data_IF_824858987981
#
_entry.id   IF_824858987981
#
_cell.length_a   1.000
_cell.length_b   1.000
_cell.length_c   1.000
_cell.angle_alpha   90.00
_cell.angle_beta   90.00
_cell.angle_gamma   90.00
#
_symmetry.space_group_name_H-M   'P 1'
#
loop_
_entity.id
_entity.type
_entity.pdbx_description
1 polymer ?
#
# COMPACT_ATOMS: atom_id res chain seq x y z
N UNK A 1 18.48 12.55 2.18
CA UNK A 1 19.02 10.92 2.79
C UNK A 1 17.37 11.39 4.02
N UNK A 2 17.20 10.22 4.05
CA UNK A 2 15.62 10.11 5.04
C UNK A 2 15.84 9.74 6.04
N UNK A 3 15.67 10.25 7.33
CA UNK A 3 16.24 10.13 8.55
C UNK A 3 15.79 9.09 9.43
N UNK A 4 17.09 8.37 10.19
CA UNK A 4 16.58 7.06 11.20
C UNK A 4 16.06 7.86 12.28
N UNK A 5 15.62 6.87 13.23
CA UNK A 5 15.31 6.98 14.65
C UNK A 5 16.35 5.72 14.92
N UNK A 6 17.43 6.05 15.89
CA UNK A 6 18.41 5.42 16.42
C UNK A 6 18.28 4.98 18.03
N UNK A 7 17.47 4.25 18.96
CA UNK A 7 17.92 4.32 19.86
C UNK A 7 18.76 3.30 20.63
N UNK A 8 19.70 4.17 21.55
CA UNK A 8 20.87 3.35 21.86
C UNK A 8 20.02 2.68 23.34
N UNK A 9 20.10 1.19 23.69
CA UNK A 9 19.79 0.74 24.91
C UNK A 9 20.56 0.80 25.88
N UNK A 10 20.37 1.63 26.81
CA UNK A 10 21.66 2.20 27.63
C UNK A 10 21.35 1.38 29.10
N UNK A 11 22.36 1.41 30.27
CA UNK A 11 21.77 1.11 31.78
C UNK A 11 22.04 2.13 32.66
N UNK A 12 20.87 2.39 33.48
CA UNK A 12 21.05 3.25 34.32
C UNK A 12 21.86 3.18 35.49
N UNK A 13 21.51 2.14 36.18
CA UNK A 13 22.15 2.10 37.31
C UNK A 13 23.39 1.56 37.63
N UNK A 14 24.68 1.70 38.17
CA UNK A 14 24.57 2.99 39.45
C UNK A 14 26.20 3.27 39.26
N UNK A 15 26.30 4.40 39.14
CA UNK A 15 27.27 5.52 39.24
C UNK A 15 28.11 5.70 40.89
N UNK A 16 27.76 5.27 41.93
CA UNK A 16 27.69 5.15 43.46
C UNK A 16 28.29 4.01 43.50
N UNK A 17 29.92 3.58 43.32
CA UNK A 17 30.11 3.33 43.79
C UNK A 17 31.93 3.12 43.36
N UNK A 18 32.70 3.52 44.44
CA UNK A 18 34.41 3.33 44.05
C UNK A 18 35.06 1.86 43.18
N UNK A 19 34.56 1.24 42.80
CA UNK A 19 34.15 0.29 42.31
C UNK A 19 33.52 0.02 40.59
N UNK A 20 33.40 1.01 39.84
CA UNK A 20 33.17 1.28 38.76
C UNK A 20 33.66 0.50 38.05
N UNK A 21 33.38 -1.24 38.06
CA UNK A 21 34.10 -2.07 36.53
C UNK A 21 34.59 -1.25 35.61
N UNK A 22 35.54 -1.82 34.79
CA UNK A 22 35.79 -1.49 33.92
C UNK A 22 34.81 -0.76 32.32
N UNK A 23 34.20 -1.94 32.35
CA UNK A 23 33.16 -1.85 30.98
C UNK A 23 32.20 -1.01 31.22
N UNK A 24 31.75 -0.66 32.67
CA UNK A 24 31.13 0.69 32.61
C UNK A 24 31.59 1.88 32.22
N UNK A 25 32.53 2.30 32.81
CA UNK A 25 33.57 3.30 32.38
C UNK A 25 33.67 3.92 30.86
N UNK A 26 34.22 2.56 29.81
CA UNK A 26 34.48 2.32 28.78
C UNK A 26 32.94 2.95 27.72
N UNK A 27 31.75 2.09 28.55
CA UNK A 27 30.67 2.12 28.31
C UNK A 27 29.81 3.44 27.94
N UNK A 28 30.39 4.59 28.53
CA UNK A 28 29.79 5.78 28.80
C UNK A 28 30.90 6.78 27.08
N UNK A 29 32.20 6.09 27.41
CA UNK A 29 32.75 6.86 26.36
C UNK A 29 32.29 6.14 24.89
N UNK A 30 31.98 5.07 24.89
CA UNK A 30 31.36 4.58 23.71
C UNK A 30 30.07 4.98 23.67
N UNK A 31 28.76 5.03 23.92
CA UNK A 31 27.74 6.10 23.99
C UNK A 31 27.76 7.36 22.98
N UNK A 32 28.75 8.16 24.19
CA UNK A 32 28.98 9.42 23.62
C UNK A 32 29.68 9.35 22.18
N UNK A 33 30.69 8.67 21.94
CA UNK A 33 31.01 8.37 20.57
C UNK A 33 29.71 8.05 19.35
N UNK A 34 29.00 7.16 20.17
CA UNK A 34 28.11 6.38 19.31
C UNK A 34 26.80 8.17 18.54
N UNK A 35 26.58 8.36 19.45
CA UNK A 35 25.17 9.19 19.59
C UNK A 35 26.07 10.11 18.71
N UNK A 36 27.78 10.85 18.97
CA UNK A 36 28.03 11.89 17.81
C UNK A 36 28.30 11.54 16.35
N UNK A 37 28.31 10.34 16.48
CA UNK A 37 28.41 9.64 14.60
C UNK A 37 26.55 9.81 14.33
N UNK A 38 25.89 8.99 15.01
CA UNK A 38 24.16 9.60 14.57
C UNK A 38 23.98 11.12 14.34
N UNK A 39 24.49 12.17 15.41
CA UNK A 39 23.88 13.02 15.20
C UNK A 39 24.70 13.80 13.76
N UNK A 40 25.99 13.38 13.48
CA UNK A 40 26.83 13.75 12.18
C UNK A 40 26.25 13.49 10.85
N UNK A 41 25.73 12.17 10.76
CA UNK A 41 24.99 11.71 10.18
C UNK A 41 23.46 11.94 9.65
N UNK A 42 23.04 13.76 10.66
CA UNK A 42 21.76 13.71 11.06
C UNK A 42 20.68 13.09 11.12
N UNK A 43 20.70 11.93 11.68
CA UNK A 43 19.45 10.56 11.99
C UNK A 43 19.46 11.28 13.54
N UNK A 44 18.00 11.21 14.03
CA UNK A 44 17.78 11.15 15.37
C UNK A 44 17.86 9.89 16.08
N UNK A 45 18.58 10.70 17.53
CA UNK A 45 19.48 9.61 18.51
C UNK A 45 18.55 9.87 19.94
N UNK A 46 18.20 9.13 20.40
CA UNK A 46 17.28 8.99 21.59
C UNK A 46 18.56 7.62 22.28
N UNK A 47 17.70 7.70 24.00
CA UNK A 47 18.34 6.61 24.94
C UNK A 47 16.77 6.03 25.64
N UNK A 48 17.36 4.44 25.74
CA UNK A 48 16.35 4.27 26.31
C UNK A 48 16.88 3.29 27.42
N UNK A 49 16.49 3.47 28.52
CA UNK A 49 17.13 2.90 29.86
C UNK A 49 16.68 0.92 29.85
N UNK A 50 17.59 0.46 29.47
CA UNK A 50 16.98 -1.66 29.89
C UNK A 50 16.33 -1.94 31.31
N UNK A 51 16.40 -1.24 32.42
CA UNK A 51 15.79 -1.35 33.41
C UNK A 51 13.87 -0.45 33.90
N UNK A 52 14.07 0.37 32.38
CA UNK A 52 13.00 1.23 32.59
C UNK A 52 11.15 -0.45 31.31
N UNK A 53 13.05 -0.53 30.49
CA UNK A 53 11.94 -1.46 29.64
C UNK A 53 11.53 -2.84 30.69
N UNK A 54 12.67 -3.38 31.51
CA UNK A 54 11.79 -4.56 32.39
C UNK A 54 10.60 -4.33 33.22
N UNK A 55 10.54 -3.40 33.72
CA UNK A 55 9.06 -2.63 34.04
C UNK A 55 7.99 -1.89 33.19
N UNK A 56 8.53 -2.81 31.55
CA UNK A 56 7.07 -1.97 31.04
C UNK A 56 7.21 -0.44 30.82
N UNK A 57 7.92 0.15 31.24
CA UNK A 57 7.60 1.82 31.54
C UNK A 57 7.07 2.05 29.58
N UNK A 58 5.73 2.90 29.68
CA UNK A 58 5.12 3.27 28.58
C UNK A 58 5.74 3.44 27.58
N UNK A 59 6.95 4.93 27.83
CA UNK A 59 7.19 5.77 27.03
C UNK A 59 9.10 5.29 26.39
N UNK A 60 9.08 4.48 27.91
CA UNK A 60 10.49 3.92 27.15
C UNK A 60 10.12 2.64 25.93
N UNK A 61 9.28 1.46 26.04
CA UNK A 61 8.56 0.53 25.28
C UNK A 61 8.69 1.38 23.98
N UNK A 62 7.70 2.22 24.44
CA UNK A 62 7.19 3.28 22.83
C UNK A 62 8.31 3.34 22.19
N UNK A 63 9.55 4.10 22.79
CA UNK A 63 10.61 4.65 22.09
C UNK A 63 11.75 3.42 21.86
N UNK A 64 11.36 2.61 22.09
CA UNK A 64 12.16 1.32 21.80
C UNK A 64 11.86 0.33 20.79
N UNK A 65 10.33 0.30 20.68
CA UNK A 65 9.94 -0.45 19.45
C UNK A 65 9.22 0.32 18.10
N UNK A 66 9.25 1.72 18.32
CA UNK A 66 9.33 2.66 17.45
C UNK A 66 10.48 2.91 16.50
N UNK A 67 11.97 2.91 17.29
CA UNK A 67 12.94 2.77 16.63
C UNK A 67 13.76 2.40 15.43
N UNK A 68 13.99 2.68 14.52
CA UNK A 68 14.19 1.88 13.40
C UNK A 68 15.64 0.83 13.54
N UNK A 69 16.36 1.82 14.37
CA UNK A 69 17.37 0.71 14.52
C UNK A 69 17.94 0.92 15.99
N UNK A 70 18.07 -0.35 16.39
CA UNK A 70 18.36 -0.33 18.12
C UNK A 70 19.91 -0.66 18.16
N UNK A 71 20.72 -0.19 18.97
CA UNK A 71 22.45 -0.25 19.41
C UNK A 71 22.38 -0.66 20.31
N UNK A 72 22.77 -2.23 20.97
CA UNK A 72 22.89 -2.46 22.20
C UNK A 72 24.13 -3.15 22.72
N UNK A 73 24.59 -2.87 23.64
CA UNK A 73 25.88 -3.13 24.77
C UNK A 73 25.30 -4.29 24.87
N UNK A 74 26.26 -5.59 24.74
CA UNK A 74 25.76 -7.14 25.56
C UNK A 74 27.41 -7.50 26.09
N UNK A 75 28.26 -6.56 26.20
CA UNK A 75 29.46 -6.94 27.01
C UNK A 75 29.56 -7.16 28.22
N UNK A 76 28.25 -6.99 29.46
CA UNK A 76 27.53 -7.35 30.73
C UNK A 76 26.83 -8.42 30.45
N UNK A 77 27.47 -9.52 31.17
CA UNK A 77 27.17 -11.40 30.83
C UNK A 77 25.60 -11.18 31.20
N UNK A 78 25.39 -10.55 33.14
CA UNK A 78 24.37 -10.25 33.61
C UNK A 78 22.78 -9.82 33.22
N UNK A 79 23.47 -8.96 32.16
CA UNK A 79 22.14 -8.14 31.03
C UNK A 79 21.83 -9.08 29.50
N UNK A 80 22.97 -10.08 29.26
CA UNK A 80 22.46 -10.42 28.06
C UNK A 80 21.40 -11.16 27.72
N UNK A 81 20.64 -11.89 28.82
CA UNK A 81 19.76 -12.22 28.55
C UNK A 81 18.08 -11.64 28.35
N UNK A 82 18.26 -10.46 29.34
CA UNK A 82 17.52 -9.32 28.84
C UNK A 82 17.14 -8.68 27.59
N UNK A 83 19.12 -8.13 27.32
CA UNK A 83 19.06 -7.64 26.00
C UNK A 83 18.14 -8.86 24.65
N UNK A 84 18.71 -9.85 24.84
CA UNK A 84 18.54 -11.57 24.01
C UNK A 84 16.50 -11.01 23.92
N UNK A 85 16.02 -11.37 24.82
CA UNK A 85 14.72 -11.11 25.09
C UNK A 85 14.15 -9.87 24.39
N UNK A 86 14.76 -8.61 24.58
CA UNK A 86 13.79 -7.63 23.78
C UNK A 86 14.22 -7.71 22.10
N UNK A 87 15.70 -7.82 22.20
CA UNK A 87 15.52 -8.45 20.51
C UNK A 87 14.79 -9.11 19.88
N UNK A 88 14.57 -10.39 20.59
CA UNK A 88 13.81 -11.13 20.10
C UNK A 88 12.47 -11.17 19.15
N UNK A 89 11.95 -10.11 20.58
CA UNK A 89 10.22 -9.10 20.28
C UNK A 89 10.68 -8.41 19.33
N UNK A 90 11.60 -7.60 18.84
CA UNK A 90 11.74 -6.80 17.97
C UNK A 90 11.78 -7.63 16.66
N UNK A 91 12.74 -8.83 16.38
CA UNK A 91 12.83 -9.94 15.20
C UNK A 91 11.14 -10.19 14.56
N UNK A 92 10.42 -10.42 16.13
CA UNK A 92 8.99 -10.96 15.39
C UNK A 92 8.42 -9.93 14.82
N UNK A 93 8.78 -8.44 15.24
CA UNK A 93 7.96 -7.52 14.63
C UNK A 93 8.90 -7.14 13.12
N UNK A 94 9.82 -8.25 12.41
CA UNK A 94 10.26 -7.58 11.37
C UNK A 94 11.43 -6.83 11.62
N UNK A 95 11.98 -6.45 12.79
CA UNK A 95 13.14 -5.42 13.18
C UNK A 95 14.74 -6.33 13.09
N UNK A 96 15.04 -6.66 11.89
CA UNK A 96 15.98 -7.73 11.85
C UNK A 96 17.21 -6.30 11.80
N UNK A 97 17.46 -5.19 11.86
CA UNK A 97 18.66 -4.64 11.81
C UNK A 97 19.25 -3.90 12.47
N UNK A 98 18.97 -4.27 14.38
CA UNK A 98 19.75 -3.74 15.39
C UNK A 98 21.03 -4.20 15.24
N UNK A 99 21.73 -3.15 15.84
CA UNK A 99 23.24 -3.69 15.96
C UNK A 99 23.19 -3.87 17.18
N UNK A 100 24.58 -4.65 17.29
CA UNK A 100 24.86 -5.79 18.66
C UNK A 100 26.29 -5.34 18.64
N UNK A 101 27.11 -4.84 19.74
CA UNK A 101 28.25 -4.12 20.26
C UNK A 101 28.43 -5.11 21.19
N UNK A 102 29.77 -6.00 21.77
CA UNK A 102 30.66 -6.52 22.30
C UNK A 102 31.54 -6.20 22.75
N UNK A 103 32.49 -6.29 23.56
CA UNK A 103 34.12 -5.86 24.05
C UNK A 103 34.41 -7.65 23.65
N UNK A 104 35.84 -7.73 23.37
CA UNK A 104 36.53 -8.35 23.64
C UNK A 104 37.29 -8.62 24.20
N UNK A 105 36.71 -9.32 25.61
CA UNK A 105 37.30 -8.89 26.89
C UNK A 105 37.31 -10.61 27.81
N UNK A 106 38.13 -11.03 28.09
CA UNK A 106 38.21 -12.24 29.04
C UNK A 106 37.24 -13.40 27.99
N UNK A 107 37.82 -14.89 28.32
CA UNK A 107 36.94 -15.83 28.07
C UNK A 107 35.20 -15.86 28.00
N UNK A 108 34.40 -15.28 28.59
CA UNK A 108 33.53 -15.09 28.98
C UNK A 108 32.75 -14.83 27.50
N UNK A 109 33.24 -13.30 27.52
CA UNK A 109 32.82 -12.47 26.40
C UNK A 109 33.19 -13.17 24.84
N UNK A 110 34.55 -14.05 24.97
CA UNK A 110 34.66 -15.04 23.76
C UNK A 110 33.85 -16.07 23.42
N UNK A 111 33.36 -16.68 24.04
CA UNK A 111 32.22 -17.23 24.36
C UNK A 111 30.89 -16.85 23.37
N UNK A 112 30.80 -15.91 24.26
CA UNK A 112 29.40 -15.18 23.94
C UNK A 112 29.87 -14.44 22.21
N UNK A 113 30.33 -14.19 21.93
CA UNK A 113 30.65 -13.75 20.48
C UNK A 113 30.43 -14.59 19.80
N UNK A 114 30.94 -16.33 20.16
CA UNK A 114 30.71 -17.20 19.32
C UNK A 114 29.41 -17.38 18.89
N UNK A 115 28.54 -17.87 20.75
CA UNK A 115 27.31 -17.77 20.17
C UNK A 115 26.42 -16.90 19.48
N UNK A 116 26.90 -15.72 19.52
CA UNK A 116 25.96 -14.74 18.40
C UNK A 116 26.37 -15.19 17.55
N UNK A 117 28.06 -14.93 16.66
CA UNK A 117 27.88 -15.20 15.47
C UNK A 117 27.02 -16.50 14.95
N UNK A 118 26.84 -18.23 15.61
CA UNK A 118 26.18 -18.68 15.32
C UNK A 118 24.69 -18.85 15.79
N UNK A 119 23.79 -18.31 16.71
CA UNK A 119 22.49 -18.32 17.16
C UNK A 119 21.63 -17.28 16.38
N UNK A 120 22.06 -16.23 16.72
CA UNK A 120 21.25 -14.77 16.36
C UNK A 120 21.13 -14.93 15.21
N UNK A 121 20.07 -13.94 14.25
CA UNK A 121 20.40 -13.48 13.45
C UNK A 121 20.89 -11.75 13.00
N UNK A 122 21.48 -11.49 13.46
CA UNK A 122 22.06 -10.38 13.78
C UNK A 122 22.83 -9.53 12.49
N UNK A 123 21.98 -8.56 11.92
CA UNK A 123 22.76 -8.15 10.58
C UNK A 123 24.11 -7.13 10.94
N UNK A 124 24.40 -6.96 11.98
CA UNK A 124 25.50 -6.07 12.22
C UNK A 124 25.88 -6.68 13.72
N UNK A 125 26.95 -7.21 14.38
CA UNK A 125 27.79 -7.64 15.05
C UNK A 125 28.94 -6.96 15.00
N UNK A 126 29.21 -5.76 15.97
CA UNK A 126 30.56 -5.48 16.25
C UNK A 126 31.32 -5.79 17.33
N UNK A 127 32.24 -6.62 17.62
CA UNK A 127 33.21 -6.68 18.63
C UNK A 127 34.18 -5.60 18.53
N UNK A 128 34.36 -5.13 20.04
CA UNK A 128 35.39 -4.07 20.03
C UNK A 128 36.13 -4.38 20.73
N UNK A 129 36.95 -3.41 20.62
CA UNK A 129 38.31 -2.91 21.26
C UNK A 129 38.58 -1.76 21.87
N UNK A 130 38.47 -0.97 22.97
CA UNK A 130 39.27 0.03 22.99
C UNK A 130 40.76 0.21 23.28
N UNK A 131 41.36 1.38 22.65
CA UNK A 131 42.35 2.02 22.50
C UNK A 131 42.67 2.65 23.44
N UNK A 132 43.12 2.47 25.19
CA UNK A 132 43.20 3.74 25.84
C UNK A 132 44.31 5.07 25.35
N UNK A 133 45.37 4.59 24.86
CA UNK A 133 46.42 5.24 24.19
C UNK A 133 45.88 6.26 23.31
N UNK A 134 45.02 6.25 22.89
CA UNK A 134 44.44 6.84 21.43
C UNK A 134 43.32 7.42 21.53
N UNK A 135 42.20 6.99 22.66
CA UNK A 135 40.94 7.51 22.65
C UNK A 135 40.52 6.66 21.65
N UNK A 136 40.35 5.44 21.07
CA UNK A 136 39.66 5.06 20.26
C UNK A 136 39.20 3.70 20.14
N UNK A 137 38.16 3.41 19.67
CA UNK A 137 37.44 2.40 19.66
C UNK A 137 37.56 1.39 17.93
N UNK A 138 38.19 0.22 18.32
CA UNK A 138 38.35 -0.61 16.95
C UNK A 138 37.29 -1.71 17.19
N UNK A 139 36.71 -2.06 15.51
CA UNK A 139 35.86 -2.96 15.19
C UNK A 139 37.07 -4.01 14.90
N UNK A 140 37.02 -5.11 15.42
CA UNK A 140 37.83 -6.45 15.51
C UNK A 140 36.96 -7.86 15.01
N UNK A 141 36.22 -7.33 14.55
CA UNK A 141 34.74 -8.52 14.34
C UNK A 141 35.48 -9.41 12.85
N UNK A 142 36.22 -8.73 12.17
CA UNK A 142 37.00 -9.19 11.38
C UNK A 142 38.33 -9.04 11.24
N UNK A 143 39.16 -10.38 11.31
CA UNK A 143 40.36 -10.29 11.43
C UNK A 143 41.66 -9.32 10.17
N UNK A 144 40.94 -8.20 9.97
CA UNK A 144 41.96 -7.10 9.04
C UNK A 144 42.82 -6.68 9.92
N UNK A 145 44.03 -6.35 9.24
CA UNK A 145 45.09 -5.55 9.42
C UNK A 145 45.57 -4.20 8.82
N UNK A 146 45.14 -3.17 9.40
CA UNK A 146 44.87 -2.75 10.65
C UNK A 146 43.27 -3.08 10.83
N UNK A 147 43.23 -3.09 12.03
CA UNK A 147 41.44 -3.17 12.02
C UNK A 147 40.70 -1.88 11.80
N UNK A 148 39.40 -1.63 11.29
CA UNK A 148 38.46 -0.22 10.89
C UNK A 148 38.28 0.41 12.70
N UNK A 149 38.16 1.52 12.19
CA UNK A 149 37.36 2.03 13.46
C UNK A 149 35.62 1.68 13.69
N UNK A 150 35.30 1.54 14.91
CA UNK A 150 34.09 1.66 15.20
C UNK A 150 33.25 2.39 14.24
N UNK A 151 33.89 4.08 14.30
CA UNK A 151 32.90 4.79 13.63
C UNK A 151 32.92 4.74 12.27
N UNK A 152 34.28 3.84 11.53
CA UNK A 152 33.87 4.44 10.16
C UNK A 152 32.82 2.73 9.59
N UNK A 153 32.82 1.71 10.28
CA UNK A 153 31.78 0.41 10.57
C UNK A 153 30.22 1.04 10.68
N UNK A 154 30.07 1.94 11.89
CA UNK A 154 28.46 2.42 11.83
C UNK A 154 28.58 3.55 11.15
N UNK A 155 29.04 4.58 10.58
CA UNK A 155 28.85 5.54 9.76
C UNK A 155 28.05 4.33 8.28
N UNK A 156 29.24 3.39 7.58
CA UNK A 156 28.38 2.57 6.16
C UNK A 156 27.58 2.13 6.31
N UNK A 157 27.41 1.38 7.73
CA UNK A 157 26.31 0.85 8.03
C UNK A 157 25.00 1.51 8.33
N UNK A 158 25.06 1.95 9.11
CA UNK A 158 23.61 3.85 8.52
C UNK A 158 23.28 4.46 7.57
N UNK A 159 24.46 4.59 7.19
CA UNK A 159 24.07 5.34 5.66
C UNK A 159 23.48 4.77 4.57
N UNK A 160 23.45 3.24 4.44
CA UNK A 160 23.24 2.21 4.01
C UNK A 160 21.54 1.73 4.14
N UNK A 161 21.51 1.56 5.62
CA UNK A 161 20.52 1.08 6.09
C UNK A 161 19.34 2.63 5.85
N UNK A 162 19.76 3.77 5.79
CA UNK A 162 19.14 4.66 6.07
C UNK A 162 18.09 4.75 4.40
N UNK A 163 18.71 4.08 3.73
CA UNK A 163 17.85 4.23 2.44
C UNK A 163 17.05 3.08 2.04
N UNK A 164 17.83 1.74 2.64
CA UNK A 164 16.56 0.36 2.45
C UNK A 164 15.78 -0.35 3.76
N UNK A 165 15.82 0.95 4.96
CA UNK A 165 14.60 0.26 6.09
C UNK A 165 13.64 1.13 6.00
N UNK A 166 12.41 0.07 6.08
CA UNK A 166 11.15 1.06 6.47
C UNK A 166 10.83 0.94 7.70
N UNK A 167 10.95 2.77 7.51
CA UNK A 167 11.16 3.73 8.48
C UNK A 167 9.24 3.64 9.79
N UNK A 168 9.89 3.54 11.02
CA UNK A 168 9.08 3.44 12.32
C UNK A 168 7.93 2.24 11.52
N UNK A 169 7.25 2.17 12.31
CA UNK A 169 6.31 0.88 13.04
C UNK A 169 5.31 0.60 11.19
N UNK A 170 4.45 1.43 10.83
CA UNK A 170 3.58 1.25 10.30
C UNK A 170 4.20 0.65 9.06
N UNK A 171 5.41 1.29 8.64
CA UNK A 171 6.37 0.88 7.21
C UNK A 171 6.74 -0.35 7.44
N UNK A 172 6.95 -1.04 8.71
CA UNK A 172 7.06 -2.16 8.63
C UNK A 172 6.35 -3.19 8.67
N UNK A 173 5.68 -2.53 9.38
CA UNK A 173 4.01 -3.27 9.12
C UNK A 173 3.62 -4.17 7.81
N UNK A 174 3.65 -2.87 6.88
CA UNK A 174 3.66 -2.76 5.27
C UNK A 174 4.43 -3.91 4.69
N UNK A 175 5.72 -3.48 5.09
CA UNK A 175 6.71 -4.51 5.05
C UNK A 175 6.65 -6.20 4.96
N UNK A 176 6.30 -6.28 5.88
CA UNK A 176 6.04 -7.62 6.63
C UNK A 176 4.57 -8.11 5.86
N UNK A 177 3.91 -7.61 6.18
CA UNK A 177 2.37 -7.76 5.08
C UNK A 177 3.27 -8.48 3.32
N UNK A 178 3.71 -7.48 2.83
CA UNK A 178 4.11 -7.89 1.46
C UNK A 178 4.90 -9.03 1.22
N UNK A 179 5.77 -9.03 2.20
CA UNK A 179 6.99 -10.24 2.42
C UNK A 179 5.86 -11.46 2.36
N UNK A 180 5.11 -11.21 3.94
CA UNK A 180 4.08 -12.80 4.14
C UNK A 180 3.19 -13.22 2.59
N UNK A 181 2.36 -11.93 1.88
CA UNK A 181 1.70 -12.42 0.70
C UNK A 181 2.42 -12.71 -0.35
N UNK A 182 3.96 -13.13 -0.32
CA UNK A 182 4.45 -13.96 -1.14
C UNK A 182 5.01 -15.58 -0.58
N UNK A 183 5.00 -15.52 0.61
CA UNK A 183 5.29 -16.42 1.16
C UNK A 183 4.18 -17.43 1.32
N UNK A 184 3.31 -16.74 1.89
CA UNK A 184 1.74 -17.71 2.21
C UNK A 184 1.07 -17.20 1.20
N UNK A 185 1.34 -18.05 0.36
CA UNK A 185 -0.12 -18.04 -1.30
C UNK A 185 -1.22 -18.69 -1.02
N UNK A 186 -1.64 -19.34 0.39
CA UNK A 186 -2.65 -19.56 0.68
C UNK A 186 -3.53 -18.46 1.56
N UNK A 187 -4.57 -18.25 1.24
CA UNK A 187 -5.37 -17.16 1.05
C UNK A 187 -6.13 -17.16 3.06
N UNK A 188 -6.28 -18.33 3.65
CA UNK A 188 -6.63 -18.80 4.96
C UNK A 188 -5.71 -18.60 5.81
N UNK A 189 -4.36 -19.10 5.14
CA UNK A 189 -2.75 -18.73 6.44
C UNK A 189 -2.59 -17.18 6.16
N UNK A 190 -2.73 -16.64 4.93
CA UNK A 190 -2.13 -15.59 4.74
C UNK A 190 -3.66 -14.29 6.16
N UNK A 191 -4.71 -14.62 5.65
CA UNK A 191 -5.72 -13.87 6.76
C UNK A 191 -5.51 -13.90 8.10
N UNK A 192 -5.25 -15.77 8.82
CA UNK A 192 -4.71 -15.40 10.18
C UNK A 192 -3.86 -14.94 10.40
N UNK A 193 -2.45 -14.11 9.54
CA UNK A 193 -1.67 -13.57 9.70
C UNK A 193 -1.52 -12.60 9.54
N UNK A 194 -2.87 -11.83 8.75
CA UNK A 194 -2.85 -10.91 8.89
C UNK A 194 -4.29 -10.09 10.06
N UNK A 195 -4.67 -10.97 10.71
CA UNK A 195 -5.80 -11.24 11.77
C UNK A 195 -4.93 -11.05 13.24
N UNK A 196 -4.49 -12.26 12.94
CA UNK A 196 -4.28 -12.90 14.52
C UNK A 196 -2.91 -11.97 15.49
N UNK A 197 -1.79 -11.28 13.69
CA UNK A 197 -0.43 -10.75 14.39
C UNK A 197 -0.47 -9.87 14.13
N UNK A 198 -0.78 -9.04 13.17
CA UNK A 198 -0.55 -7.67 12.04
C UNK A 198 -2.04 -6.83 13.29
N UNK A 199 -3.37 -7.17 12.71
CA UNK A 199 -4.26 -5.99 13.56
C UNK A 199 -4.17 -6.47 15.44
N UNK A 200 -4.16 -7.68 15.64
CA UNK A 200 -4.16 -7.83 16.79
C UNK A 200 -2.43 -6.76 17.99
N UNK A 201 -1.63 -7.01 16.71
CA UNK A 201 -0.30 -5.89 17.37
C UNK A 201 -0.75 -4.68 17.31
N UNK A 202 -1.49 -4.56 15.92
CA UNK A 202 -1.72 -2.51 15.98
C UNK A 202 -3.04 -1.57 16.57
N UNK A 203 -3.65 -2.69 17.12
CA UNK A 203 -5.15 -2.52 17.92
C UNK A 203 -4.64 -2.27 19.17
N UNK A 204 -3.71 -2.59 19.72
CA UNK A 204 -3.15 -3.00 21.09
C UNK A 204 -3.33 -1.54 21.75
N UNK A 205 -3.92 -1.29 22.71
CA UNK A 205 -4.00 -0.19 23.16
C UNK A 205 -2.19 0.80 23.43
N UNK A 206 -1.51 -0.06 23.33
CA UNK A 206 0.42 0.58 23.57
C UNK A 206 0.63 1.50 22.28
N UNK A 207 -0.67 0.77 20.71
CA UNK A 207 0.25 1.21 19.71
C UNK A 207 -0.72 2.05 18.98
N UNK A 208 -1.64 2.15 19.12
CA UNK A 208 -2.71 3.52 18.75
C UNK A 208 -2.08 4.73 17.87
N UNK A 209 -1.30 5.07 18.73
CA UNK A 209 -0.64 6.26 18.56
C UNK A 209 0.10 5.88 17.29
N UNK A 210 0.61 4.68 17.17
CA UNK A 210 1.65 4.71 15.73
C UNK A 210 0.58 4.39 14.29
N UNK A 211 -0.77 4.20 14.45
CA UNK A 211 -1.69 3.27 13.53
C UNK A 211 -2.29 4.73 12.92
N UNK A 212 -1.75 4.56 11.50
CA UNK A 212 -2.10 5.63 10.73
C UNK A 212 -3.18 5.46 9.77
N UNK A 213 -3.66 6.49 8.94
CA UNK A 213 -4.94 5.69 8.10
C UNK A 213 -4.05 5.28 6.64
N UNK A 214 -2.69 5.77 6.70
CA UNK A 214 -2.17 4.72 5.45
C UNK A 214 -2.03 3.01 5.78
N UNK A 215 -1.60 2.70 7.15
CA UNK A 215 -1.44 1.55 7.64
C UNK A 215 -2.97 0.64 7.75
N UNK A 216 -4.07 1.58 7.92
CA UNK A 216 -5.00 1.00 7.52
C UNK A 216 -5.75 0.83 6.41
N UNK A 217 -5.33 1.54 5.01
CA UNK A 217 -5.97 1.39 3.95
C UNK A 217 -5.16 0.04 3.45
N UNK A 218 -3.68 0.46 3.80
CA UNK A 218 -3.01 -0.89 3.38
C UNK A 218 -3.37 -2.30 3.56
N UNK A 219 -3.97 -2.51 5.09
CA UNK A 219 -4.34 -3.43 5.74
C UNK A 219 -5.55 -3.54 4.46
N UNK A 220 -6.61 -2.67 4.33
CA UNK A 220 -8.08 -3.51 3.84
C UNK A 220 -7.83 -3.58 2.53
N UNK A 221 -6.34 -2.98 1.81
CA UNK A 221 -5.79 -3.77 0.38
C UNK A 221 -5.78 -5.01 0.51
N UNK A 222 -5.01 -5.21 1.54
CA UNK A 222 -4.53 -6.99 2.24
C UNK A 222 -5.35 -7.92 1.95
N UNK A 223 -6.71 -7.50 2.85
CA UNK A 223 -7.81 -8.16 3.26
C UNK A 223 -8.73 -8.44 2.13
N UNK A 224 -8.62 -7.52 0.81
CA UNK A 224 -9.23 -7.44 -0.37
C UNK A 224 -8.65 -7.99 -1.35
N UNK A 225 -7.09 -8.06 -1.31
CA UNK A 225 -6.88 -8.96 -2.25
C UNK A 225 -7.06 -10.31 -1.75
N UNK A 226 -7.02 -10.75 -1.01
CA UNK A 226 -7.94 -12.26 -0.67
C UNK A 226 -9.40 -12.65 -0.48
N UNK A 227 -10.39 -11.14 -0.80
CA UNK A 227 -11.84 -11.43 -1.09
C UNK A 227 -12.06 -11.25 0.36
N UNK A 228 -11.38 -11.09 1.44
CA UNK A 228 -12.00 -11.37 2.63
C UNK A 228 -12.86 -9.89 3.26
N UNK A 229 -14.07 -9.92 2.97
CA UNK A 229 -14.62 -8.50 3.31
C UNK A 229 -15.34 -8.44 4.25
N UNK A 230 -15.09 -9.49 5.16
CA UNK A 230 -15.78 -9.44 6.44
C UNK A 230 -14.98 -8.89 7.52
N UNK A 231 -13.52 -9.23 7.47
CA UNK A 231 -12.85 -8.88 8.14
C UNK A 231 -11.74 -7.63 8.29
N UNK A 232 -12.22 -7.14 6.36
CA UNK A 232 -12.48 -5.53 5.94
C UNK A 232 -13.39 -4.64 6.76
N UNK A 233 -14.53 -5.39 7.06
CA UNK A 233 -15.53 -4.17 7.87
C UNK A 233 -15.38 -4.79 9.23
N UNK A 234 -14.80 -5.68 9.84
CA UNK A 234 -14.60 -6.00 11.38
C UNK A 234 -13.81 -4.87 11.76
N UNK A 235 -12.54 -4.87 10.81
CA UNK A 235 -11.44 -4.21 11.19
C UNK A 235 -11.72 -1.95 11.27
N UNK A 236 -12.90 -2.01 10.28
CA UNK A 236 -13.09 -0.46 10.24
C UNK A 236 -13.77 -0.41 11.51
N UNK A 237 -15.00 -1.23 12.02
CA UNK A 237 -15.75 -1.64 13.06
C UNK A 237 -14.70 -1.04 14.42
N UNK A 238 -13.55 -1.88 14.41
CA UNK A 238 -12.57 -2.15 15.79
C UNK A 238 -11.82 -0.70 15.46
N UNK A 239 -11.56 0.16 14.54
CA UNK A 239 -10.88 1.47 14.41
C UNK A 239 -11.57 2.20 14.84
N UNK A 240 -13.26 2.16 14.51
CA UNK A 240 -13.81 3.45 15.03
C UNK A 240 -14.31 3.05 16.36
N UNK A 241 -13.98 2.32 17.31
CA UNK A 241 -14.59 1.90 18.84
C UNK A 241 -13.26 2.66 19.17
N UNK A 242 -11.86 2.49 18.60
CA UNK A 242 -10.84 2.78 19.44
C UNK A 242 -10.87 4.66 19.30
N UNK A 243 -10.71 5.62 20.51
CA UNK A 243 -11.24 6.82 19.71
C UNK A 243 -10.06 7.43 19.30
N UNK A 244 -8.48 7.41 19.60
CA UNK A 244 -7.32 7.89 18.87
C UNK A 244 -7.71 7.30 17.85
N UNK A 245 -7.53 6.07 17.06
CA UNK A 245 -7.43 5.82 15.84
C UNK A 245 -8.86 6.67 14.85
N UNK A 246 -10.07 6.36 15.56
CA UNK A 246 -11.49 7.08 15.28
C UNK A 246 -11.39 8.22 14.97
N UNK A 247 -10.29 9.23 15.54
CA UNK A 247 -10.07 10.90 15.39
C UNK A 247 -9.12 10.85 13.96
N UNK A 248 -8.52 10.29 13.99
CA UNK A 248 -7.47 9.90 12.47
C UNK A 248 -8.11 9.33 10.99
N UNK A 249 -9.31 8.94 11.12
CA UNK A 249 -9.85 7.93 10.28
C UNK A 249 -11.31 8.93 9.88
N UNK A 250 -12.13 9.45 10.80
CA UNK A 250 -13.41 9.95 10.63
C UNK A 250 -13.61 10.58 9.52
N UNK A 251 -12.43 11.40 8.77
CA UNK A 251 -13.22 11.66 7.67
C UNK A 251 -11.99 11.52 5.93
N UNK A 252 -11.30 10.35 6.42
CA UNK A 252 -10.63 9.42 5.73
C UNK A 252 -11.37 8.47 4.52
N UNK A 253 -11.59 9.17 3.27
CA UNK A 253 -12.88 9.46 2.09
C UNK A 253 -11.93 7.54 1.56
N UNK A 254 -10.60 7.28 1.28
CA UNK A 254 -10.17 6.16 1.20
C UNK A 254 -10.77 4.89 2.25
N UNK A 255 -10.19 4.92 3.41
CA UNK A 255 -10.99 4.12 4.12
C UNK A 255 -12.68 4.00 3.96
N UNK A 256 -13.33 4.71 4.08
CA UNK A 256 -15.08 5.03 4.01
C UNK A 256 -15.26 4.33 2.89
N UNK A 257 -14.67 4.76 1.42
CA UNK A 257 -15.26 4.11 0.28
C UNK A 257 -14.70 2.33 0.48
N UNK A 258 -13.59 2.08 0.94
CA UNK A 258 -13.11 0.22 0.90
C UNK A 258 -14.00 -0.08 1.95
N UNK A 259 -14.65 0.42 2.88
CA UNK A 259 -15.98 0.00 3.96
C UNK A 259 -17.17 -0.05 3.42
N UNK A 260 -17.37 0.59 2.67
CA UNK A 260 -18.62 0.50 1.73
C UNK A 260 -18.53 -0.41 0.73
N UNK A 261 -17.21 -0.47 -0.38
CA UNK A 261 -17.07 -1.65 -1.29
C UNK A 261 -17.29 -2.92 -0.32
N UNK A 262 -16.30 -2.80 0.62
CA UNK A 262 -16.61 -4.30 1.36
C UNK A 262 -18.06 -4.94 1.36
N UNK A 263 -18.73 -4.01 2.47
CA UNK A 263 -19.91 -4.51 2.59
C UNK A 263 -20.87 -4.58 1.90
N UNK A 264 -20.75 -3.57 0.34
CA UNK A 264 -21.87 -4.31 -1.24
C UNK A 264 -20.99 -5.75 -1.79
N UNK A 265 -19.79 -5.96 -0.94
CA UNK A 265 -19.36 -7.18 -1.73
C UNK A 265 -19.76 -8.97 -0.80
N UNK A 266 -20.09 -7.90 0.78
CA UNK A 266 -20.90 -9.39 1.28
C UNK A 266 -21.78 -9.58 0.89
N UNK A 267 -22.70 -8.56 1.07
CA UNK A 267 -24.10 -8.63 0.62
C UNK A 267 -24.87 -9.40 1.69
N UNK A 268 -24.55 -9.10 3.17
CA UNK A 268 -25.34 -9.60 3.93
C UNK A 268 -27.09 -8.21 3.98
N UNK A 269 -28.27 -8.90 4.67
CA UNK A 269 -29.01 -8.15 5.11
C UNK A 269 -28.22 -6.92 5.48
N UNK A 270 -28.75 -5.07 4.76
CA UNK A 270 -28.38 -4.09 5.52
C UNK A 270 -26.98 -3.93 5.33
N UNK A 271 -26.15 -4.37 4.49
CA UNK A 271 -25.18 -4.14 4.04
C UNK A 271 -24.91 -3.04 3.13
N UNK A 272 -25.90 -3.48 2.04
CA UNK A 272 -26.35 -2.17 0.65
C UNK A 272 -26.85 -1.13 1.28
N UNK A 273 -27.89 -0.88 1.98
CA UNK A 273 -28.37 0.36 2.57
C UNK A 273 -27.11 0.84 3.17
N UNK A 274 -26.32 0.07 4.41
CA UNK A 274 -25.11 1.13 4.41
C UNK A 274 -23.87 1.31 3.89
N UNK A 275 -23.91 0.49 2.52
CA UNK A 275 -22.93 1.18 1.72
C UNK A 275 -23.56 2.41 1.11
N UNK A 276 -24.54 2.09 1.00
CA UNK A 276 -25.51 3.29 -0.01
C UNK A 276 -24.83 4.75 1.07
N UNK A 277 -25.39 4.56 1.91
CA UNK A 277 -25.60 5.64 2.93
C UNK A 277 -23.89 6.21 3.28
N UNK A 278 -23.03 5.19 3.61
CA UNK A 278 -21.52 5.84 3.40
C UNK A 278 -21.19 6.50 1.93
N UNK A 279 -21.49 6.25 0.86
CA UNK A 279 -20.99 6.34 -0.36
C UNK A 279 -22.44 7.52 -0.66
N UNK A 280 -23.49 7.58 0.12
CA UNK A 280 -24.28 9.41 -0.38
C UNK A 280 -23.39 9.98 1.05
N UNK A 281 -23.03 10.03 1.73
CA UNK A 281 -22.31 10.60 3.38
C UNK A 281 -21.42 10.98 2.14
N UNK A 282 -20.21 10.25 1.55
CA UNK A 282 -19.06 10.41 0.95
C UNK A 282 -19.56 11.92 -0.69
N UNK A 283 -20.36 11.54 -1.27
CA UNK A 283 -21.38 12.23 -2.01
C UNK A 283 -21.93 13.42 -1.91
N UNK A 284 -22.32 13.61 -0.40
CA UNK A 284 -22.66 14.86 -0.07
C UNK A 284 -21.73 15.90 1.00
N UNK A 285 -20.40 14.98 1.02
CA UNK A 285 -19.48 15.92 2.28
C UNK A 285 -18.47 16.87 1.28
N UNK A 286 -18.39 16.89 0.35
CA UNK A 286 -17.63 17.75 -0.59
C UNK A 286 -17.67 17.62 -2.05
N UNK A 287 -17.75 18.99 -2.96
CA UNK A 287 -17.26 19.52 -4.25
C UNK A 287 -15.80 20.00 -4.01
N UNK A 288 -15.29 19.77 -2.66
CA UNK A 288 -14.30 20.42 -2.31
C UNK A 288 -13.32 19.52 -2.02
N UNK A 289 -13.50 18.25 -2.11
CA UNK A 289 -12.68 16.95 -1.46
C UNK A 289 -12.51 15.86 -2.75
N UNK A 290 -12.95 16.04 -4.09
CA UNK A 290 -13.05 15.46 -5.08
C UNK A 290 -11.47 16.52 -5.83
N UNK A 291 -10.96 17.82 -5.31
CA UNK A 291 -9.90 18.37 -5.86
C UNK A 291 -9.05 18.21 -5.12
N UNK A 292 -8.87 17.23 -3.76
CA UNK A 292 -7.97 16.54 -2.63
C UNK A 292 -7.57 15.18 -2.75
N UNK A 293 -8.87 14.57 -3.58
CA UNK A 293 -8.63 13.58 -4.48
C UNK A 293 -7.71 13.14 -5.65
N UNK A 294 -7.88 14.37 -6.54
CA UNK A 294 -7.14 15.09 -7.60
C UNK A 294 -5.58 15.57 -7.20
N UNK A 295 -5.76 15.98 -6.27
CA UNK A 295 -4.53 16.69 -5.17
C UNK A 295 -3.82 15.60 -4.81
N UNK A 296 -4.27 14.39 -4.48
CA UNK A 296 -3.53 12.77 -4.12
C UNK A 296 -3.19 12.31 -5.62
N UNK A 297 -3.51 12.08 -6.58
CA UNK A 297 -3.09 11.48 -7.33
C UNK A 297 -2.15 13.05 -8.17
N UNK A 298 -2.20 13.88 -7.54
CA UNK A 298 -1.45 14.78 -8.23
C UNK A 298 -0.25 15.31 -7.74
N UNK A 299 -0.55 14.90 -5.93
CA UNK A 299 0.87 14.89 -4.87
C UNK A 299 1.48 13.41 -5.26
N UNK A 300 1.44 12.46 -5.96
CA UNK A 300 1.91 11.14 -6.72
C UNK A 300 2.65 12.05 -8.08
N UNK A 301 2.48 12.98 -8.27
CA UNK A 301 3.14 13.37 -9.81
C UNK A 301 2.70 12.83 -10.88
N UNK A 302 1.29 12.40 -10.72
CA UNK A 302 0.76 11.10 -12.21
C UNK A 302 -0.48 11.56 -13.17
N UNK A 303 0.14 11.83 -14.39
CA UNK A 303 -0.89 11.80 -15.51
C UNK A 303 -1.92 9.96 -14.85
N UNK A 304 -3.43 10.24 -15.51
CA UNK A 304 -4.03 8.74 -15.35
C UNK A 304 -3.06 7.61 -15.85
N UNK A 305 -2.35 7.90 -16.93
CA UNK A 305 -0.99 6.98 -17.72
C UNK A 305 -0.16 6.64 -16.78
N UNK A 306 -0.18 7.19 -15.95
CA UNK A 306 0.87 6.49 -14.70
C UNK A 306 0.62 5.67 -13.61
N UNK A 307 -0.74 5.37 -13.65
CA UNK A 307 -1.79 4.45 -12.84
C UNK A 307 -1.21 3.02 -13.03
N UNK A 308 -0.95 2.56 -12.42
CA UNK A 308 -0.55 0.73 -12.93
C UNK A 308 -1.73 -0.20 -11.92
N UNK A 309 -2.02 0.70 -10.62
CA UNK A 309 -2.74 -0.16 -10.23
C UNK A 309 -4.40 -0.35 -10.55
N UNK A 310 -5.11 -1.47 -10.68
CA UNK A 310 -6.45 -1.38 -11.33
C UNK A 310 -7.22 -0.19 -10.53
N UNK A 311 -7.54 -0.08 -9.05
CA UNK A 311 -8.54 0.13 -8.07
C UNK A 311 -8.04 1.37 -8.16
N UNK A 312 -6.40 1.81 -8.39
CA UNK A 312 -6.68 3.39 -8.54
C UNK A 312 -7.46 4.23 -9.36
N UNK A 313 -7.56 3.05 -10.77
CA UNK A 313 -8.27 4.03 -11.71
C UNK A 313 -9.74 3.72 -11.66
N UNK A 314 -10.22 2.21 -11.38
CA UNK A 314 -11.62 2.11 -11.45
C UNK A 314 -12.34 3.26 -10.22
N UNK A 315 -11.39 3.67 -9.20
CA UNK A 315 -11.78 4.65 -8.11
C UNK A 315 -12.46 6.07 -8.94
N UNK A 316 -11.60 6.14 -10.00
CA UNK A 316 -11.16 7.21 -11.21
C UNK A 316 -12.19 7.62 -11.77
N UNK A 317 -12.65 6.54 -12.03
CA UNK A 317 -13.56 5.92 -13.47
C UNK A 317 -14.89 5.89 -12.59
N UNK A 318 -15.46 5.52 -11.37
CA UNK A 318 -16.33 5.34 -10.45
C UNK A 318 -17.19 7.54 -10.00
N UNK A 319 -16.16 8.02 -9.65
CA UNK A 319 -15.79 9.17 -9.28
C UNK A 319 -16.56 10.09 -10.47
N UNK A 320 -15.94 9.75 -11.76
CA UNK A 320 -16.37 11.40 -12.38
C UNK A 320 -17.49 10.95 -13.30
N UNK A 321 -17.96 8.97 -13.62
CA UNK A 321 -19.10 8.99 -13.53
C UNK A 321 -20.30 9.51 -12.81
N UNK A 322 -20.07 9.41 -11.75
CA UNK A 322 -20.78 10.24 -11.21
C UNK A 322 -21.18 11.37 -10.90
N UNK A 323 -20.11 11.97 -11.19
CA UNK A 323 -19.88 13.59 -11.60
C UNK A 323 -20.37 14.19 -13.06
N UNK A 324 -20.73 13.00 -13.83
CA UNK A 324 -20.93 13.06 -15.41
C UNK A 324 -19.83 13.82 -16.16
N UNK A 325 -18.80 13.59 -15.64
CA UNK A 325 -17.67 14.01 -16.39
C UNK A 325 -16.77 13.10 -17.28
N UNK A 326 -17.96 12.65 -18.29
CA UNK A 326 -18.06 11.61 -18.92
C UNK A 326 -16.62 11.47 -19.78
N UNK A 327 -16.42 12.52 -20.29
CA UNK A 327 -14.75 12.36 -21.09
C UNK A 327 -13.72 11.57 -19.91
N UNK A 328 -13.33 12.00 -18.92
CA UNK A 328 -12.72 11.65 -17.94
C UNK A 328 -12.76 9.92 -17.53
N UNK A 329 -14.04 9.75 -17.60
CA UNK A 329 -14.92 8.52 -17.45
C UNK A 329 -14.26 7.72 -18.13
N UNK A 330 -14.22 7.81 -19.85
CA UNK A 330 -13.92 7.06 -20.86
C UNK A 330 -12.49 6.89 -20.91
N UNK A 331 -12.12 7.92 -20.20
CA UNK A 331 -10.35 7.69 -20.50
C UNK A 331 -9.98 6.39 -19.31
N UNK A 332 -10.61 6.63 -17.92
CA UNK A 332 -10.21 5.88 -17.15
C UNK A 332 -10.52 4.49 -17.64
N UNK A 333 -11.82 4.13 -18.08
CA UNK A 333 -12.31 3.29 -18.71
C UNK A 333 -11.46 2.22 -19.89
N UNK A 334 -10.61 2.97 -20.35
CA UNK A 334 -9.67 2.49 -21.62
C UNK A 334 -8.45 1.92 -20.58
N UNK A 335 -8.64 2.54 -19.96
CA UNK A 335 -7.17 2.51 -18.91
C UNK A 335 -7.57 1.35 -18.39
N UNK A 336 -8.24 1.18 -17.73
CA UNK A 336 -8.93 -0.32 -16.76
C UNK A 336 -8.85 -1.61 -18.26
N UNK A 337 -9.08 -1.25 -19.31
CA UNK A 337 -8.77 -2.32 -20.48
C UNK A 337 -7.75 -2.80 -20.78
N UNK A 338 -6.62 -1.54 -20.80
CA UNK A 338 -5.06 -1.71 -20.94
C UNK A 338 -4.60 -2.70 -19.79
N UNK A 339 -4.95 -2.45 -18.72
CA UNK A 339 -4.95 -2.99 -17.27
C UNK A 339 -4.85 -4.46 -17.39
N UNK A 340 -5.43 -5.16 -18.22
CA UNK A 340 -5.90 -6.14 -18.32
C UNK A 340 -6.51 -7.53 -17.35
N UNK A 341 -7.05 -6.45 -16.54
CA UNK A 341 -7.98 -7.32 -15.12
C UNK A 341 -8.56 -8.45 -15.17
N UNK A 342 -8.50 -9.23 -13.88
CA UNK A 342 -9.22 -10.26 -13.68
C UNK A 342 -10.71 -9.85 -13.68
N UNK A 343 -12.01 -10.31 -14.42
CA UNK A 343 -13.15 -10.45 -14.68
C UNK A 343 -13.80 -9.55 -13.22
N UNK A 344 -13.41 -10.50 -12.50
CA UNK A 344 -14.23 -10.02 -11.28
C UNK A 344 -13.89 -8.55 -10.42
N UNK A 345 -12.91 -8.18 -10.85
CA UNK A 345 -12.56 -6.30 -10.84
C UNK A 345 -13.44 -5.49 -11.58
N UNK A 346 -13.56 -6.19 -12.73
CA UNK A 346 -14.82 -5.62 -13.37
C UNK A 346 -16.35 -5.49 -12.59
N UNK A 347 -16.00 -7.03 -12.86
CA UNK A 347 -17.73 -7.20 -11.93
C UNK A 347 -17.75 -6.33 -10.82
N UNK A 348 -16.98 -5.96 -9.88
CA UNK A 348 -16.63 -5.12 -8.79
C UNK A 348 -16.69 -3.76 -9.43
N UNK A 349 -16.56 -3.07 -9.75
CA UNK A 349 -16.51 -1.74 -10.07
C UNK A 349 -17.86 -1.49 -11.12
N UNK A 350 -18.56 -2.27 -12.03
CA UNK A 350 -19.85 -2.47 -12.60
C UNK A 350 -20.70 -2.16 -11.68
N UNK A 351 -20.61 -3.00 -10.63
CA UNK A 351 -21.83 -3.13 -9.61
C UNK A 351 -21.85 -2.35 -8.23
N UNK A 352 -20.33 -1.47 -8.08
CA UNK A 352 -20.20 -0.01 -7.15
C UNK A 352 -20.86 1.17 -8.05
N UNK A 353 -20.77 1.19 -9.49
CA UNK A 353 -20.92 2.17 -10.13
C UNK A 353 -22.94 2.65 -10.65
N UNK A 354 -23.49 0.79 -10.56
CA UNK A 354 -25.09 0.93 -10.40
C UNK A 354 -25.16 1.47 -8.85
N UNK A 355 -25.41 1.01 -7.86
CA UNK A 355 -25.39 1.58 -6.66
C UNK A 355 -25.15 3.35 -6.58
N UNK A 356 -24.16 3.72 -6.80
CA UNK A 356 -23.48 5.00 -7.10
C UNK A 356 -24.80 5.80 -8.03
N UNK A 357 -25.03 5.56 -9.14
CA UNK A 357 -26.11 5.63 -10.00
C UNK A 357 -27.72 6.07 -9.17
N UNK A 358 -27.88 4.97 -8.84
CA UNK A 358 -28.68 4.80 -7.50
C UNK A 358 -29.34 5.76 -6.57
N UNK A 359 -27.97 6.14 -6.15
CA UNK A 359 -27.67 6.74 -5.31
C UNK A 359 -27.98 8.12 -5.74
N UNK A 360 -27.13 8.76 -6.74
CA UNK A 360 -27.72 9.89 -7.74
C UNK A 360 -28.95 10.13 -8.26
N UNK A 361 -29.69 9.15 -8.63
CA UNK A 361 -30.54 9.11 -9.45
C UNK A 361 -31.63 9.99 -8.29
N UNK A 362 -31.77 9.19 -7.20
CA UNK A 362 -32.40 9.65 -5.90
C UNK A 362 -32.48 11.27 -5.55
N UNK A 363 -31.09 11.83 -5.66
CA UNK A 363 -30.59 13.24 -5.80
C UNK A 363 -31.88 14.08 -6.58
N UNK A 364 -31.74 13.34 -8.00
CA UNK A 364 -31.95 14.56 -9.05
C UNK A 364 -33.37 14.53 -9.73
N UNK A 365 -34.23 14.05 -9.09
CA UNK A 365 -35.99 13.94 -9.04
C UNK A 365 -36.26 15.20 -9.59
N UNK A 366 -35.58 15.87 -8.92
CA UNK A 366 -36.07 17.85 -9.23
C UNK A 366 -35.32 18.45 -10.24
N UNK A 367 -34.28 18.32 -10.91
CA UNK A 367 -33.44 18.56 -12.24
C UNK A 367 -33.91 17.43 -13.49
N UNK A 368 -34.27 16.46 -13.67
CA UNK A 368 -34.73 15.41 -14.45
C UNK A 368 -35.57 15.90 -15.33
N UNK A 369 -36.26 17.09 -15.32
CA UNK A 369 -37.10 17.72 -16.38
C UNK A 369 -37.43 18.74 -17.18
N UNK A 370 -35.94 19.05 -16.77
CA UNK A 370 -34.99 20.67 -17.92
C UNK A 370 -34.17 20.46 -18.39
N UNK A 371 -33.61 19.44 -18.74
CA UNK A 371 -32.68 19.13 -19.68
C UNK A 371 -32.61 17.71 -19.97
N UNK A 372 -33.40 17.39 -21.06
CA UNK A 372 -33.65 16.37 -22.20
C UNK A 372 -33.39 17.02 -23.34
N UNK A 373 -32.40 17.44 -23.52
CA UNK A 373 -32.25 18.01 -24.79
C UNK A 373 -30.84 18.14 -25.76
N UNK A 374 -30.07 17.16 -26.20
CA UNK A 374 -28.67 16.93 -26.15
C UNK A 374 -28.14 15.83 -25.39
N UNK A 375 -27.94 14.58 -25.87
CA UNK A 375 -26.84 13.71 -25.27
C UNK A 375 -25.16 14.05 -26.10
N UNK A 376 -24.73 14.32 -24.95
CA UNK A 376 -23.12 14.18 -25.19
C UNK A 376 -22.47 13.14 -25.61
N UNK A 377 -21.44 13.50 -27.32
CA UNK A 377 -21.00 12.12 -27.90
C UNK A 377 -20.39 11.65 -27.00
N UNK A 378 -19.40 12.15 -25.61
CA UNK A 378 -18.84 11.57 -24.17
C UNK A 378 -19.56 10.98 -23.49
N UNK A 379 -21.08 11.08 -23.25
CA UNK A 379 -21.71 9.88 -22.71
C UNK A 379 -22.67 8.86 -23.72
N UNK A 380 -22.49 8.72 -25.42
CA UNK A 380 -22.57 7.82 -25.77
C UNK A 380 -21.21 6.96 -25.71
N UNK A 381 -20.32 7.56 -25.57
CA UNK A 381 -18.77 6.74 -26.03
C UNK A 381 -18.98 6.11 -24.27
N UNK A 382 -19.24 6.94 -23.35
CA UNK A 382 -19.26 6.20 -21.87
C UNK A 382 -20.12 4.95 -21.68
N UNK A 383 -21.56 5.27 -22.55
CA UNK A 383 -22.63 3.94 -22.22
C UNK A 383 -21.84 2.81 -23.07
N UNK A 384 -20.79 2.85 -24.50
CA UNK A 384 -20.33 1.67 -25.03
C UNK A 384 -19.46 1.03 -23.53
N UNK A 385 -18.92 1.81 -23.04
CA UNK A 385 -17.72 1.55 -21.87
C UNK A 385 -18.62 0.35 -20.65
N UNK A 386 -19.66 0.71 -20.55
CA UNK A 386 -20.32 0.52 -19.43
C UNK A 386 -20.75 -1.11 -20.11
N UNK A 387 -21.39 -1.08 -21.31
CA UNK A 387 -22.01 -2.32 -22.16
C UNK A 387 -20.89 -3.30 -22.85
N UNK A 388 -19.58 -2.43 -22.72
CA UNK A 388 -18.55 -3.52 -22.76
C UNK A 388 -17.39 -4.25 -21.90
N UNK A 389 -17.76 -3.75 -21.03
CA UNK A 389 -17.42 -3.97 -19.78
C UNK A 389 -18.74 -5.34 -19.00
N UNK A 390 -20.09 -4.72 -19.14
CA UNK A 390 -20.93 -5.53 -18.68
C UNK A 390 -21.33 -6.87 -19.64
N UNK A 391 -21.10 -6.93 -21.23
CA UNK A 391 -20.80 -8.01 -22.03
C UNK A 391 -19.61 -9.00 -21.56
N UNK A 392 -18.75 -8.48 -21.17
CA UNK A 392 -17.33 -9.21 -20.65
C UNK A 392 -17.43 -9.94 -18.98
N UNK A 393 -18.13 -9.19 -18.45
CA UNK A 393 -19.00 -9.94 -17.34
C UNK A 393 -19.82 -11.16 -17.66
N UNK A 394 -20.90 -11.14 -18.26
CA UNK A 394 -21.99 -11.63 -18.75
C UNK A 394 -21.36 -12.92 -19.33
N UNK A 395 -20.64 -12.80 -20.45
CA UNK A 395 -20.00 -14.01 -20.99
C UNK A 395 -18.93 -15.15 -20.39
N UNK A 396 -18.57 -14.92 -19.15
CA UNK A 396 -17.83 -15.57 -17.79
C UNK A 396 -18.55 -16.71 -16.87
N UNK A 397 -20.17 -15.75 -17.19
CA UNK A 397 -20.77 -16.40 -16.22
C UNK A 397 -21.56 -18.25 -17.21
N UNK A 398 -20.94 -19.13 -16.07
CA UNK A 398 -21.05 -20.53 -16.68
C UNK A 398 -22.27 -21.14 -17.22
N UNK A 399 -23.52 -20.52 -17.58
CA UNK A 399 -24.82 -20.73 -17.81
C UNK A 399 -24.90 -21.19 -18.95
N UNK A 400 -24.55 -22.34 -19.50
CA UNK A 400 -25.10 -23.36 -20.89
C UNK A 400 -26.28 -22.55 -21.33
N UNK A 401 -26.83 -21.58 -21.45
CA UNK A 401 -27.86 -21.10 -21.67
C UNK A 401 -27.60 -20.68 -23.41
N UNK A 402 -28.58 -20.52 -24.82
CA UNK A 402 -27.90 -20.67 -25.87
C UNK A 402 -28.11 -19.01 -25.88
N UNK A 403 -26.89 -18.06 -25.71
CA UNK A 403 -27.06 -16.91 -25.24
C UNK A 403 -27.41 -15.86 -26.99
N UNK A 404 -28.72 -15.38 -26.82
CA UNK A 404 -28.84 -14.32 -27.79
C UNK A 404 -27.65 -13.29 -27.61
N UNK A 405 -27.24 -12.86 -28.73
CA UNK A 405 -25.91 -12.40 -28.82
C UNK A 405 -26.91 -10.83 -29.21
N UNK A 406 -26.51 -9.81 -28.50
CA UNK A 406 -26.96 -8.55 -28.49
C UNK A 406 -26.84 -8.37 -29.95
N UNK A 407 -28.00 -7.74 -30.88
CA UNK A 407 -27.87 -6.74 -31.73
C UNK A 407 -26.61 -5.83 -32.95
N UNK A 408 -26.27 -5.28 -31.31
CA UNK A 408 -24.76 -4.82 -31.44
C UNK A 408 -24.00 -5.18 -30.18
N UNK A 409 -22.71 -5.59 -31.01
CA UNK A 409 -21.77 -6.05 -29.94
C UNK A 409 -20.87 -4.58 -29.66
N UNK A 410 -20.46 -4.79 -28.74
CA UNK A 410 -19.28 -3.32 -28.50
C UNK A 410 -17.82 -4.02 -28.26
N UNK A 411 -17.57 -3.44 -29.14
CA UNK A 411 -15.48 -3.60 -29.65
C UNK A 411 -14.49 -2.79 -29.79
N UNK A 412 -13.62 -3.08 -29.88
CA UNK A 412 -12.28 -2.33 -29.59
C UNK A 412 -11.52 -2.52 -30.37
N UNK A 413 -11.44 -1.22 -31.80
CA UNK A 413 -10.82 -1.64 -33.02
C UNK A 413 -9.16 -1.14 -33.15
N UNK A 414 -8.42 -1.67 -33.51
CA UNK A 414 -6.87 -1.49 -32.71
C UNK A 414 -6.75 -0.80 -34.23
N UNK A 415 -6.03 0.68 -35.00
CA UNK A 415 -5.98 1.29 -35.33
C UNK A 415 -4.11 1.77 -35.02
N UNK A 416 -3.44 2.52 -36.12
CA UNK A 416 -2.56 3.05 -36.46
C UNK A 416 -2.88 4.40 -37.33
N UNK A 417 -2.43 5.58 -36.28
CA UNK A 417 -2.92 6.60 -37.06
C UNK A 417 -1.17 7.10 -37.22
N UNK A 418 -1.68 8.21 -38.39
CA UNK A 418 0.01 9.03 -38.46
C UNK A 418 -0.90 10.45 -38.61
N UNK A 419 -0.06 11.04 -37.26
CA UNK A 419 -0.27 12.40 -37.08
C UNK A 419 0.03 13.35 -38.54
N UNK A 420 -0.07 15.18 -38.90
CA UNK A 420 0.17 15.80 -39.95
C UNK A 420 2.06 15.91 -39.45
N UNK A 421 2.50 15.57 -38.46
CA UNK A 421 3.71 16.10 -38.10
C UNK A 421 4.53 15.03 -38.37
N UNK A 422 4.31 13.87 -38.59
CA UNK A 422 4.58 12.70 -39.46
C UNK A 422 5.41 10.96 -38.09
N UNK A 423 4.41 11.71 -37.19
CA UNK A 423 4.74 10.50 -36.11
C UNK A 423 3.53 9.94 -35.98
N UNK A 424 3.77 8.41 -36.22
CA UNK A 424 2.78 6.93 -36.00
C UNK A 424 2.52 6.75 -34.28
N UNK A 425 1.17 7.22 -34.64
CA UNK A 425 0.83 6.61 -33.28
C UNK A 425 0.10 5.13 -33.47
N UNK A 426 0.78 3.85 -33.31
CA UNK A 426 0.50 2.56 -33.22
C UNK A 426 -0.20 2.18 -31.78
N UNK A 427 -1.17 1.33 -32.01
CA UNK A 427 -1.82 0.77 -31.13
C UNK A 427 -3.03 1.42 -30.74
N UNK A 428 -4.12 2.39 -31.26
CA UNK A 428 -4.87 3.38 -30.83
C UNK A 428 -6.13 2.04 -31.02
N UNK A 429 -6.61 2.41 -29.89
CA UNK A 429 -7.88 1.56 -29.51
C UNK A 429 -9.43 2.61 -29.88
N UNK A 430 -10.29 2.27 -30.70
CA UNK A 430 -11.17 3.11 -30.92
C UNK A 430 -12.36 2.24 -30.93
N UNK A 431 -13.58 3.16 -30.09
CA UNK A 431 -14.76 2.65 -29.58
C UNK A 431 -15.44 2.27 -30.91
N UNK A 432 -16.39 1.11 -31.01
CA UNK A 432 -17.10 0.31 -32.32
C UNK A 432 -17.98 -0.17 -31.66
N UNK A 433 -18.46 -0.46 -32.64
CA UNK A 433 -20.01 -1.12 -32.61
C UNK A 433 -19.87 -2.15 -33.40
N UNK A 434 -19.96 -3.26 -33.65
CA UNK A 434 -20.15 -4.41 -34.59
C UNK A 434 -21.54 -5.01 -34.80
N UNK A 435 -22.18 -5.09 -35.70
CA UNK A 435 -23.82 -5.65 -36.76
C UNK A 435 -23.67 -6.58 -37.21
N UNK A 436 -24.48 -7.63 -37.08
CA UNK A 436 -24.21 -8.86 -38.43
C UNK A 436 -26.02 -8.62 -38.89
N UNK A 437 -25.89 -8.25 -40.12
CA UNK A 437 -27.40 -8.33 -40.66
C UNK A 437 -27.66 -9.62 -41.21
N UNK A 438 -28.71 -10.11 -41.20
CA UNK A 438 -29.39 -10.90 -41.83
C UNK A 438 -30.42 -10.62 -42.77
N UNK A 439 -30.64 -11.15 -44.70
CA UNK A 439 -31.42 -9.90 -45.12
C UNK A 439 -32.88 -11.12 -45.09
N UNK A 440 -32.56 -12.47 -45.64
CA UNK A 440 -33.25 -13.57 -45.55
C UNK A 440 -32.80 -14.86 -45.24
N UNK A 441 -31.97 -15.09 -44.46
CA UNK A 441 -31.64 -16.44 -44.04
C UNK A 441 -30.90 -16.72 -42.93
N UNK A 442 -30.30 -18.29 -42.48
CA UNK A 442 -29.87 -18.51 -41.47
C UNK A 442 -27.90 -18.00 -41.10
N UNK A 443 -27.47 -17.38 -42.46
CA UNK A 443 -26.01 -16.84 -42.54
C UNK A 443 -26.02 -15.57 -42.71
N UNK A 444 -24.92 -14.92 -41.99
CA UNK A 444 -24.75 -13.46 -42.08
C UNK A 444 -24.20 -12.93 -43.65
N UNK A 445 -25.29 -11.92 -44.16
CA UNK A 445 -24.44 -11.49 -45.17
C UNK A 445 -23.33 -10.24 -45.29
N UNK A 446 -23.91 -9.23 -43.94
CA UNK A 446 -23.31 -8.31 -44.19
C UNK A 446 -22.89 -7.85 -42.61
N UNK A 447 -21.47 -7.57 -42.16
CA UNK A 447 -20.70 -7.05 -41.60
C UNK A 447 -20.44 -5.59 -41.32
N UNK A 448 -21.44 -5.02 -40.45
CA UNK A 448 -21.10 -3.76 -40.41
C UNK A 448 -19.83 -2.72 -38.70
N UNK A 449 -19.19 -2.30 -39.51
CA UNK A 449 -18.68 -1.67 -38.26
C UNK A 449 -18.80 -0.65 -38.20
N UNK A 450 -19.73 0.41 -36.57
CA UNK A 450 -19.64 1.46 -36.70
C UNK A 450 -18.99 2.17 -35.55
N UNK A 451 -18.10 3.02 -35.90
CA UNK A 451 -17.29 3.43 -35.17
C UNK A 451 -17.98 5.04 -34.70
N UNK A 452 -17.88 4.77 -33.03
CA UNK A 452 -18.08 6.42 -32.34
C UNK A 452 -17.00 7.42 -32.66
N UNK A 453 -17.85 8.65 -32.90
CA UNK A 453 -16.58 9.77 -33.45
C UNK A 453 -16.67 10.45 -32.27
N UNK A 454 -15.38 10.50 -32.11
CA UNK A 454 -15.03 11.75 -31.50
C UNK A 454 -14.35 13.16 -31.34
N UNK A 455 -15.78 14.04 -32.43
CA UNK A 455 -14.98 15.32 -32.79
C UNK A 455 -14.28 16.18 -32.31
N UNK A 456 -13.22 16.70 -32.58
CA UNK A 456 -12.64 17.65 -32.91
C UNK A 456 -11.66 17.52 -33.61
N UNK A 457 -10.87 17.17 -34.79
CA UNK A 457 -9.90 18.25 -35.66
C UNK A 457 -10.15 17.02 -37.19
N UNK A 458 -10.17 17.69 -38.08
CA UNK A 458 -10.16 17.31 -39.48
C UNK A 458 -11.01 16.62 -39.46
N UNK A 459 -12.08 16.99 -40.76
CA UNK A 459 -13.14 16.94 -41.30
C UNK A 459 -12.64 15.27 -41.44
N UNK A 460 -13.86 13.99 -41.53
CA UNK A 460 -14.32 12.78 -42.49
C UNK A 460 -16.03 12.83 -41.63
N UNK A 461 -17.05 11.82 -42.61
CA UNK A 461 -18.27 11.55 -42.19
C UNK A 461 -17.95 10.44 -41.49
N UNK A 462 -19.31 10.16 -40.58
CA UNK A 462 -19.32 8.82 -39.82
C UNK A 462 -18.91 7.75 -40.57
N UNK A 463 -17.62 6.62 -39.87
CA UNK A 463 -16.99 5.68 -40.84
C UNK A 463 -17.84 4.58 -40.71
N UNK A 464 -18.83 4.45 -41.43
CA UNK A 464 -19.35 3.28 -41.40
C UNK A 464 -18.37 2.37 -42.12
N UNK A 465 -18.32 1.45 -41.69
CA UNK A 465 -17.17 0.03 -42.78
C UNK A 465 -18.15 -1.30 -42.71
N UNK A 466 -18.80 -1.25 -44.01
CA UNK A 466 -19.37 -2.71 -44.34
C UNK A 466 -18.99 -3.33 -45.21
N UNK A 467 -18.53 -4.72 -44.55
CA UNK A 467 -17.91 -5.73 -45.45
C UNK A 467 -18.68 -6.85 -45.71
N UNK A 468 -18.96 -7.15 -46.84
CA UNK A 468 -19.91 -8.49 -47.36
C UNK A 468 -19.12 -9.70 -47.10
N UNK A 469 -19.77 -10.67 -46.35
CA UNK A 469 -19.26 -11.58 -45.57
C UNK A 469 -18.47 -12.40 -46.99
N UNK A 470 -18.94 -12.39 -47.93
CA UNK A 470 -18.91 -13.34 -49.10
C UNK A 470 -17.69 -12.81 -49.31
N UNK A 471 -16.19 -12.03 -48.98
CA UNK A 471 -15.32 -11.13 -49.56
C UNK A 471 -14.16 -11.75 -48.37
N UNK A 472 -14.69 -12.36 -47.71
CA UNK A 472 -13.46 -12.82 -46.24
C UNK A 472 -13.21 -13.93 -46.59
#
# INVERSE_FOLDING_TARGET
>A
MSRLKVVLLTESNSLTGNDALPYKYYGQKLWEKIQSIVEELHHRCESVDLHKLDFQEHESVNKFLNADIVIMDVTNPDRRPTFMYHKGNRESMDCMDDIVLIQASGVENDNAIQDLKTTCKIKLLIVYRYDESKDVFYDITQSSSPPPLLNTTLKCFLERAADNIPKGLADRYISRMNTRKVELQDSKAYHDFLWNEVCAEMLNETNQEYVTPKLITKLMYAFRDIQDYESMIKLNQRCEQLLEIAKKIRNNMMISYLTAFARSRRNEPGDRDEALSILEHLCHTKKTEIIQLNALLGKKGRSLRDLTDYWDVATYFELHAVQRDWSKACLAALHMYLLNPPIWYLKSTINNLKILHQATRMRNQKKLQQQRSIISDDEDVYSFWIDFFSDAINSNSTSNEERELPAQVPILVCDNYEKNDGTTLKNVYVESHLQLNFHTGSEPETLVIRTLEKQKTLQTEETVRTIEMNSI
#
